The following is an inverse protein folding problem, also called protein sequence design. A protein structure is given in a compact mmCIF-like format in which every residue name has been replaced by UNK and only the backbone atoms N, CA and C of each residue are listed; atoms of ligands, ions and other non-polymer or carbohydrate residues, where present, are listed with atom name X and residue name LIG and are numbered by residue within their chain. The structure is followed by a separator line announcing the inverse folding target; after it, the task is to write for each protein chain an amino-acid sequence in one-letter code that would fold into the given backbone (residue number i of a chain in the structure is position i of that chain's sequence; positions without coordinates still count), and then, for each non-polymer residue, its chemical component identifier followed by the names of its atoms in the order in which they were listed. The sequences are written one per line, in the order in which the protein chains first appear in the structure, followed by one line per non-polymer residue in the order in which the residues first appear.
data_IF_289358869489
#
_entry.id   IF_289358869489
#
_cell.length_a   1.000
_cell.length_b   1.000
_cell.length_c   1.000
_cell.angle_alpha   90.00
_cell.angle_beta   90.00
_cell.angle_gamma   90.00
#
_symmetry.space_group_name_H-M   'P 1'
#
loop_
_entity.id
_entity.type
_entity.pdbx_description
1 polymer ?
#
# COMPACT_ATOMS: atom_id res chain seq x y z
N UNK A 1 74.49 52.36 -81.36
CA UNK A 1 74.43 51.69 -82.86
C UNK A 1 73.13 50.48 -82.76
N UNK A 2 72.82 50.17 -84.35
CA UNK A 2 71.87 49.13 -85.24
C UNK A 2 71.75 48.07 -84.69
N UNK A 3 70.92 47.26 -83.96
CA UNK A 3 70.32 46.06 -84.92
C UNK A 3 68.51 46.06 -84.58
N UNK A 4 67.77 46.34 -85.68
CA UNK A 4 67.73 45.22 -87.06
C UNK A 4 66.69 44.02 -86.60
N UNK A 5 65.88 44.11 -87.63
CA UNK A 5 64.22 43.56 -87.04
C UNK A 5 64.30 42.20 -87.94
N UNK A 6 64.03 41.02 -87.57
CA UNK A 6 63.08 39.78 -88.09
C UNK A 6 61.63 39.62 -87.81
N UNK A 7 60.98 39.90 -89.02
CA UNK A 7 59.22 39.46 -89.01
C UNK A 7 59.08 37.61 -89.44
N UNK A 8 58.38 37.04 -89.54
CA UNK A 8 56.99 37.22 -89.36
C UNK A 8 55.94 35.55 -89.05
N UNK A 9 55.03 34.58 -89.19
CA UNK A 9 54.05 35.04 -89.65
C UNK A 9 52.92 34.65 -88.98
N UNK A 10 51.48 34.92 -88.55
CA UNK A 10 50.33 34.24 -88.35
C UNK A 10 50.31 33.58 -87.02
N UNK A 11 48.46 33.69 -86.66
CA UNK A 11 47.46 33.13 -87.57
C UNK A 11 46.34 33.36 -86.41
N UNK A 12 45.21 33.89 -86.84
CA UNK A 12 44.12 33.54 -85.82
C UNK A 12 43.31 34.51 -85.19
N UNK A 13 42.12 34.99 -85.18
CA UNK A 13 40.94 35.79 -84.26
C UNK A 13 40.67 35.10 -83.26
N UNK A 14 40.17 35.54 -82.39
CA UNK A 14 38.70 34.93 -82.36
C UNK A 14 38.45 36.26 -80.69
N UNK A 15 37.01 37.11 -80.47
CA UNK A 15 36.42 37.84 -80.07
C UNK A 15 35.94 36.73 -78.90
N UNK A 16 36.74 36.79 -77.47
CA UNK A 16 35.13 36.61 -76.32
C UNK A 16 34.74 37.56 -75.72
N UNK A 17 33.33 37.16 -76.05
CA UNK A 17 31.98 38.01 -75.37
C UNK A 17 31.91 37.22 -73.67
N UNK A 18 31.41 38.01 -72.72
CA UNK A 18 31.44 37.93 -71.79
C UNK A 18 30.03 37.00 -71.53
N UNK A 19 30.16 35.28 -70.53
CA UNK A 19 28.82 34.28 -70.62
C UNK A 19 27.91 35.10 -69.71
N UNK A 20 26.55 34.53 -70.04
CA UNK A 20 25.45 35.06 -69.04
C UNK A 20 25.65 34.35 -67.97
N UNK A 21 24.87 35.35 -66.69
CA UNK A 21 24.47 34.73 -65.55
C UNK A 21 23.80 33.64 -65.12
N UNK A 22 24.33 32.64 -64.62
CA UNK A 22 23.67 31.41 -64.20
C UNK A 22 22.70 32.31 -63.25
N UNK A 23 21.36 31.58 -62.97
CA UNK A 23 20.80 31.42 -61.75
C UNK A 23 20.79 30.42 -60.60
N UNK A 24 20.81 30.11 -59.21
CA UNK A 24 21.32 29.15 -58.73
C UNK A 24 20.09 28.19 -59.15
N UNK A 25 20.24 26.55 -59.00
CA UNK A 25 18.88 25.86 -58.63
C UNK A 25 18.28 26.41 -57.51
N UNK A 26 16.54 26.21 -57.49
CA UNK A 26 16.04 25.79 -56.11
C UNK A 26 16.40 24.93 -55.68
N UNK A 27 16.49 24.45 -54.62
CA UNK A 27 16.93 23.03 -54.00
C UNK A 27 15.25 22.57 -53.32
N UNK A 28 15.27 21.39 -53.95
CA UNK A 28 13.93 20.82 -53.28
C UNK A 28 13.98 21.13 -51.83
N UNK A 29 12.81 21.18 -50.93
CA UNK A 29 12.22 21.33 -49.59
C UNK A 29 12.32 19.77 -48.98
N UNK A 30 13.34 18.47 -49.67
CA UNK A 30 13.08 16.91 -49.29
C UNK A 30 13.21 17.43 -47.82
N UNK A 31 13.65 17.90 -46.78
CA UNK A 31 13.92 18.29 -45.61
C UNK A 31 12.97 18.31 -44.84
N UNK A 32 11.65 19.19 -45.70
CA UNK A 32 10.53 19.43 -44.82
C UNK A 32 9.58 17.99 -45.16
N UNK A 33 9.66 17.67 -46.73
CA UNK A 33 9.08 16.21 -46.72
C UNK A 33 9.42 15.15 -45.88
N UNK A 34 10.82 15.06 -45.32
CA UNK A 34 11.32 13.59 -44.60
C UNK A 34 11.08 14.22 -42.99
N UNK A 35 10.89 16.01 -42.35
CA UNK A 35 10.82 16.09 -41.13
C UNK A 35 9.33 15.91 -40.97
N UNK A 36 8.17 16.28 -42.23
CA UNK A 36 6.74 15.72 -42.07
C UNK A 36 6.43 14.60 -41.69
N UNK A 37 7.13 13.22 -42.19
CA UNK A 37 7.09 12.00 -42.34
C UNK A 37 7.61 11.36 -41.41
N UNK A 38 8.60 12.10 -40.30
CA UNK A 38 9.10 11.83 -38.91
C UNK A 38 8.44 11.96 -37.92
N UNK A 39 7.78 13.08 -38.34
CA UNK A 39 6.41 13.68 -36.90
C UNK A 39 5.50 12.79 -37.24
N UNK A 40 5.25 12.96 -38.70
CA UNK A 40 3.47 12.06 -38.64
C UNK A 40 4.23 10.22 -38.01
N UNK A 41 5.37 9.70 -38.19
CA UNK A 41 5.35 8.55 -37.81
C UNK A 41 5.56 8.33 -35.85
N UNK A 42 6.03 9.38 -35.66
CA UNK A 42 6.25 9.52 -34.06
C UNK A 42 4.97 9.75 -33.88
N UNK A 43 3.70 10.52 -34.43
CA UNK A 43 2.51 10.91 -33.96
C UNK A 43 1.41 9.31 -33.84
N UNK A 44 1.49 8.48 -34.99
CA UNK A 44 0.90 7.39 -35.09
C UNK A 44 1.64 6.52 -33.79
N UNK A 45 2.71 6.28 -33.48
CA UNK A 45 3.51 5.53 -32.67
C UNK A 45 2.77 5.65 -31.22
N UNK A 46 2.87 7.00 -30.78
CA UNK A 46 2.08 7.83 -29.56
C UNK A 46 0.74 7.32 -29.34
N UNK A 47 0.09 7.13 -30.56
CA UNK A 47 -1.26 7.01 -30.78
C UNK A 47 -1.42 5.63 -30.27
N UNK A 48 -0.81 4.41 -31.41
CA UNK A 48 -0.81 3.32 -31.15
C UNK A 48 -0.11 2.17 -29.83
N UNK A 49 0.72 2.81 -29.57
CA UNK A 49 1.32 2.52 -28.25
C UNK A 49 1.34 3.61 -27.23
N UNK A 50 0.44 3.78 -26.64
CA UNK A 50 0.15 4.80 -25.13
C UNK A 50 1.22 4.51 -24.22
N UNK A 51 2.10 5.20 -23.91
CA UNK A 51 3.07 5.46 -22.49
C UNK A 51 2.40 5.01 -20.84
N UNK A 52 3.00 3.71 -21.00
CA UNK A 52 2.56 3.33 -19.51
C UNK A 52 2.89 4.06 -18.32
N UNK A 53 3.92 4.76 -18.09
CA UNK A 53 4.99 5.44 -17.75
C UNK A 53 4.39 6.69 -17.22
N UNK A 54 4.19 7.61 -16.73
CA UNK A 54 3.75 8.94 -15.94
C UNK A 54 4.99 9.53 -15.98
N UNK A 55 6.54 9.24 -15.93
CA UNK A 55 7.56 9.72 -15.78
C UNK A 55 7.76 10.74 -16.24
N UNK A 56 8.12 10.51 -18.20
CA UNK A 56 8.24 11.53 -18.62
C UNK A 56 7.60 12.48 -19.23
N UNK A 57 6.51 12.62 -18.71
CA UNK A 57 5.70 13.95 -18.74
C UNK A 57 5.72 15.06 -17.69
N UNK A 58 6.92 14.71 -16.68
CA UNK A 58 6.87 15.79 -15.60
C UNK A 58 8.29 16.33 -16.24
N UNK A 59 9.29 16.23 -17.33
CA UNK A 59 10.04 17.00 -17.70
C UNK A 59 10.03 17.81 -18.68
N UNK A 60 8.50 17.66 -19.47
CA UNK A 60 8.64 18.83 -20.25
C UNK A 60 6.75 19.56 -20.27
N UNK A 61 6.05 19.13 -19.26
CA UNK A 61 5.09 20.17 -19.23
C UNK A 61 4.34 19.66 -17.85
N UNK A 62 4.04 20.32 -16.91
CA UNK A 62 2.98 19.87 -15.26
C UNK A 62 2.20 20.56 -15.76
N UNK A 63 1.52 21.35 -16.57
CA UNK A 63 0.28 21.61 -17.10
C UNK A 63 -0.59 20.95 -18.61
N UNK A 64 0.40 20.45 -18.87
CA UNK A 64 -0.22 19.39 -20.08
C UNK A 64 -1.01 17.89 -19.39
N UNK A 65 -0.28 17.70 -18.50
CA UNK A 65 -0.26 16.00 -17.80
C UNK A 65 -1.59 16.63 -16.83
N UNK A 66 -2.38 17.55 -16.73
CA UNK A 66 -3.36 17.94 -15.59
C UNK A 66 -4.64 17.45 -17.03
N UNK A 67 -4.60 17.96 -17.76
CA UNK A 67 -5.56 17.78 -19.08
C UNK A 67 -5.83 16.22 -19.23
N UNK A 68 -4.15 15.55 -19.37
CA UNK A 68 -4.14 13.87 -20.18
C UNK A 68 -5.16 13.03 -18.86
N UNK A 69 -5.13 13.57 -17.46
CA UNK A 69 -6.01 12.73 -16.10
C UNK A 69 -7.25 13.16 -16.27
N UNK A 70 -7.38 14.29 -17.10
CA UNK A 70 -9.08 14.44 -17.14
C UNK A 70 -9.33 13.79 -18.81
N UNK A 71 -8.57 13.48 -19.08
CA UNK A 71 -9.26 12.68 -20.55
C UNK A 71 -8.76 11.10 -20.68
N UNK A 72 -8.36 10.81 -20.14
CA UNK A 72 -8.38 9.51 -19.85
C UNK A 72 -9.70 8.83 -18.92
N UNK A 73 -10.11 7.76 -19.42
CA UNK A 73 -11.41 7.74 -18.67
C UNK A 73 -11.07 6.81 -17.05
N UNK A 74 -11.78 7.19 -15.99
CA UNK A 74 -11.19 6.44 -14.57
C UNK A 74 -11.02 5.08 -14.70
N UNK A 75 -10.11 5.06 -14.17
CA UNK A 75 -9.90 3.28 -14.24
C UNK A 75 -11.10 2.55 -13.63
N UNK A 76 -11.50 2.00 -14.38
CA UNK A 76 -12.94 1.16 -14.31
C UNK A 76 -12.74 0.33 -13.10
N UNK A 77 -13.47 0.82 -12.10
CA UNK A 77 -13.81 0.22 -10.95
C UNK A 77 -14.03 -1.09 -11.17
N UNK A 78 -12.91 -1.78 -10.21
CA UNK A 78 -13.31 -3.43 -9.98
C UNK A 78 -14.20 -3.78 -9.74
N UNK A 79 -15.29 -4.41 -10.73
CA UNK A 79 -16.11 -5.12 -9.96
C UNK A 79 -16.14 -6.31 -9.16
N UNK A 80 -16.67 -6.09 -8.05
CA UNK A 80 -16.70 -6.88 -6.93
C UNK A 80 -17.52 -8.24 -6.94
N UNK A 81 -16.56 -9.55 -6.23
CA UNK A 81 -17.34 -10.63 -6.34
C UNK A 81 -18.55 -10.37 -5.63
N UNK A 82 -19.35 -11.53 -5.59
CA UNK A 82 -20.69 -11.63 -4.86
C UNK A 82 -20.26 -11.98 -2.92
N UNK A 83 -19.31 -12.00 -2.87
CA UNK A 83 -18.43 -12.38 -1.19
C UNK A 83 -18.25 -11.07 -0.65
N UNK A 84 -17.85 -10.25 -1.50
CA UNK A 84 -17.06 -8.98 -1.51
C UNK A 84 -18.50 -7.99 -1.40
N UNK A 85 -19.22 -8.09 -2.21
CA UNK A 85 -20.29 -7.37 -2.04
C UNK A 85 -21.28 -7.52 -0.60
N UNK A 86 -21.25 -9.09 -0.31
CA UNK A 86 -22.17 -9.28 1.05
C UNK A 86 -20.99 -8.75 2.28
N UNK A 87 -19.99 -9.18 2.52
CA UNK A 87 -18.56 -8.38 3.41
C UNK A 87 -19.37 -6.77 3.38
N UNK A 88 -19.43 -6.39 2.33
CA UNK A 88 -19.75 -4.76 2.34
C UNK A 88 -21.19 -4.29 2.65
N UNK A 89 -21.90 -4.98 2.75
CA UNK A 89 -23.54 -5.39 3.57
C UNK A 89 -23.19 -5.84 4.65
N UNK A 90 -22.38 -6.63 5.07
CA UNK A 90 -22.63 -6.90 6.55
C UNK A 90 -21.65 -5.36 7.45
N UNK A 91 -20.55 -4.98 6.72
CA UNK A 91 -19.88 -3.67 7.04
C UNK A 91 -20.24 -2.54 7.04
N UNK A 92 -21.35 -2.04 6.31
CA UNK A 92 -22.18 -0.94 5.96
C UNK A 92 -23.12 -1.42 6.78
N UNK A 93 -24.49 -2.41 7.28
CA UNK A 93 -25.74 -2.10 7.34
C UNK A 93 -25.65 -3.17 8.93
N UNK A 94 -25.12 -3.86 8.97
CA UNK A 94 -24.51 -5.15 10.31
C UNK A 94 -23.88 -4.07 11.26
N UNK A 95 -22.92 -3.74 11.17
CA UNK A 95 -21.24 -3.19 12.10
C UNK A 95 -21.77 -2.03 12.33
N UNK A 96 -22.71 -0.97 11.59
CA UNK A 96 -23.35 0.17 12.15
C UNK A 96 -24.21 0.27 13.19
N UNK A 97 -24.81 -1.22 12.83
CA UNK A 97 -26.04 -1.26 14.19
C UNK A 97 -25.47 -0.53 15.63
N UNK A 98 -26.11 0.32 16.36
CA UNK A 98 -25.63 0.60 17.95
C UNK A 98 -25.23 -0.36 18.31
N UNK A 99 -24.29 -0.40 19.23
CA UNK A 99 -23.80 -1.76 19.92
C UNK A 99 -25.10 -1.71 21.22
N UNK A 100 -25.44 -3.30 21.61
CA UNK A 100 -25.82 -2.89 22.20
C UNK A 100 -25.70 -2.52 23.90
N UNK A 101 -25.92 -1.74 24.42
CA UNK A 101 -25.93 -1.73 26.09
C UNK A 101 -25.68 -2.47 26.82
N UNK A 102 -24.52 -2.82 27.13
CA UNK A 102 -24.20 -4.09 28.59
C UNK A 102 -24.78 -3.26 29.77
N UNK A 103 -25.39 -4.04 30.63
CA UNK A 103 -25.61 -3.78 32.23
C UNK A 103 -23.96 -4.07 32.97
N UNK A 104 -22.93 -4.57 32.36
CA UNK A 104 -22.32 -5.21 33.31
C UNK A 104 -21.14 -5.15 31.95
N UNK A 105 -20.23 -4.15 30.93
CA UNK A 105 -19.60 -3.98 30.42
C UNK A 105 -17.78 -4.67 30.68
N UNK A 106 -17.39 -5.30 29.72
CA UNK A 106 -16.47 -6.10 30.04
C UNK A 106 -15.17 -5.80 29.51
N UNK A 107 -14.07 -6.08 29.73
CA UNK A 107 -12.47 -5.87 28.82
C UNK A 107 -11.87 -7.78 28.72
N UNK A 108 -12.37 -8.14 27.23
CA UNK A 108 -11.97 -8.89 27.06
C UNK A 108 -10.00 -9.67 26.98
N UNK A 109 -9.34 -10.01 28.07
CA UNK A 109 -8.01 -10.45 27.84
C UNK A 109 -7.50 -11.42 27.24
N UNK A 110 -7.51 -11.77 25.91
CA UNK A 110 -7.13 -12.66 24.96
C UNK A 110 -5.36 -12.88 25.21
N UNK A 111 -4.97 -13.86 25.38
CA UNK A 111 -3.36 -14.23 26.09
C UNK A 111 -3.36 -15.53 24.66
N UNK A 112 -2.19 -15.10 24.10
CA UNK A 112 -1.40 -15.81 22.88
C UNK A 112 -0.20 -16.26 23.17
N UNK A 113 -0.31 -17.39 23.47
CA UNK A 113 0.90 -18.21 24.28
C UNK A 113 1.98 -19.54 23.49
N UNK A 114 3.39 -19.72 24.02
CA UNK A 114 3.43 -20.91 23.56
C UNK A 114 2.84 -22.27 24.21
N UNK A 115 2.60 -21.81 25.71
CA UNK A 115 2.06 -22.42 26.87
C UNK A 115 1.50 -22.11 27.63
N UNK A 116 2.22 -22.61 29.24
CA UNK A 116 1.97 -21.68 30.29
C UNK A 116 2.55 -20.69 30.06
N UNK A 117 1.27 -19.72 31.35
CA UNK A 117 1.73 -18.29 31.37
C UNK A 117 3.09 -17.59 32.51
N UNK A 118 4.28 -17.82 32.34
CA UNK A 118 4.86 -17.29 33.27
C UNK A 118 4.56 -16.34 34.72
N UNK A 119 3.41 -15.39 33.76
CA UNK A 119 3.41 -14.01 35.23
C UNK A 119 1.46 -14.71 35.66
N UNK A 120 0.80 -15.82 35.19
CA UNK A 120 -0.09 -16.20 35.86
C UNK A 120 -0.63 -15.81 36.77
N UNK A 121 0.81 -15.61 38.21
CA UNK A 121 0.33 -15.24 39.58
C UNK A 121 0.24 -13.61 39.77
N UNK A 122 1.19 -12.45 38.58
CA UNK A 122 0.42 -11.47 39.08
C UNK A 122 -0.84 -11.14 38.50
N UNK A 123 -0.61 -12.00 37.14
CA UNK A 123 -2.70 -11.38 36.42
C UNK A 123 -3.55 -12.42 37.46
N UNK A 124 -3.59 -13.05 38.53
CA UNK A 124 -4.19 -13.44 39.35
C UNK A 124 -4.78 -12.11 40.36
N UNK A 125 -3.28 -11.39 40.40
CA UNK A 125 -3.78 -10.34 41.64
C UNK A 125 -4.50 -9.05 41.31
N UNK A 126 -3.88 -9.27 39.44
CA UNK A 126 -4.30 -7.62 38.51
C UNK A 126 -6.28 -8.22 38.74
N UNK A 127 -6.79 -8.96 38.41
CA UNK A 127 -7.92 -9.85 37.95
C UNK A 127 -8.80 -9.41 39.91
N UNK A 128 -8.16 -9.73 40.64
CA UNK A 128 -8.86 -10.47 42.00
C UNK A 128 -10.19 -9.46 42.62
N UNK A 129 -10.89 -9.39 42.70
CA UNK A 129 -12.29 -8.55 42.89
C UNK A 129 -13.23 -7.71 41.90
N UNK A 130 -12.58 -8.14 40.50
CA UNK A 130 -13.12 -7.52 39.31
C UNK A 130 -13.75 -8.76 38.90
N UNK A 131 -13.99 -9.97 39.05
CA UNK A 131 -14.39 -11.12 38.26
C UNK A 131 -15.40 -11.00 37.52
N UNK A 132 -16.15 -9.97 37.52
CA UNK A 132 -17.60 -9.19 36.71
C UNK A 132 -17.42 -8.12 35.53
N UNK A 133 -16.24 -7.57 35.66
CA UNK A 133 -15.53 -6.76 34.32
C UNK A 133 -14.73 -6.98 33.69
N UNK A 134 -13.95 -8.59 33.60
CA UNK A 134 -13.50 -9.13 32.62
C UNK A 134 -13.94 -10.57 32.08
N UNK A 135 -13.54 -10.54 31.14
CA UNK A 135 -12.93 -12.01 30.45
C UNK A 135 -12.01 -12.46 29.88
N UNK A 136 -11.41 -14.00 29.92
CA UNK A 136 -10.05 -14.37 30.00
C UNK A 136 -10.20 -15.08 28.95
N UNK A 137 -9.56 -15.11 27.28
CA UNK A 137 -9.31 -16.25 26.58
C UNK A 137 -7.98 -16.53 26.67
N UNK A 138 -7.44 -17.65 26.54
CA UNK A 138 -6.17 -18.38 26.18
C UNK A 138 -5.88 -19.28 25.51
N UNK A 139 -4.76 -19.05 24.28
CA UNK A 139 -4.26 -19.68 23.15
C UNK A 139 -3.06 -20.17 23.62
N UNK A 140 -3.34 -21.33 23.74
CA UNK A 140 -1.88 -22.08 24.38
C UNK A 140 -1.42 -22.99 22.86
N UNK A 141 -0.23 -22.43 22.15
CA UNK A 141 -0.23 -23.11 20.86
C UNK A 141 0.87 -24.11 20.77
N UNK A 142 1.59 -24.47 21.38
CA UNK A 142 2.67 -25.54 21.44
C UNK A 142 2.40 -27.06 22.35
N UNK A 143 1.79 -26.51 23.77
CA UNK A 143 1.75 -26.94 25.17
C UNK A 143 0.75 -26.91 25.76
N UNK A 144 -0.11 -27.67 26.38
CA UNK A 144 -1.67 -27.56 27.04
C UNK A 144 -1.18 -27.29 28.36
N UNK A 145 -1.31 -25.60 28.74
CA UNK A 145 -0.93 -25.43 29.98
C UNK A 145 -1.66 -25.83 31.49
N UNK A 146 -0.80 -25.74 32.33
CA UNK A 146 -1.33 -26.22 33.34
C UNK A 146 -1.49 -24.92 34.35
N UNK A 147 -3.04 -24.17 34.20
CA UNK A 147 -3.68 -23.35 35.30
C UNK A 147 -3.37 -23.32 37.02
N UNK A 148 -2.70 -22.88 37.37
CA UNK A 148 -2.73 -22.46 39.40
C UNK A 148 -3.63 -21.29 39.25
N UNK A 149 -4.05 -20.87 38.38
CA UNK A 149 -4.97 -19.44 39.37
C UNK A 149 -6.79 -20.26 38.47
N UNK A 150 -7.82 -19.72 39.52
CA UNK A 150 -9.14 -19.83 39.35
C UNK A 150 -9.55 -18.84 37.92
N UNK A 151 -8.56 -17.87 37.41
CA UNK A 151 -9.13 -17.49 36.72
C UNK A 151 -8.90 -18.05 35.54
N UNK A 152 -8.04 -18.64 35.38
CA UNK A 152 -7.14 -19.19 33.63
C UNK A 152 -8.36 -20.41 33.51
N UNK A 153 -8.27 -21.03 34.33
CA UNK A 153 -8.79 -22.65 34.47
C UNK A 153 -10.16 -22.96 33.26
N UNK A 154 -10.11 -23.48 32.31
CA UNK A 154 -10.86 -23.63 31.87
C UNK A 154 -10.99 -22.07 30.56
N UNK A 155 -10.03 -21.38 30.62
CA UNK A 155 -10.11 -20.65 29.34
C UNK A 155 -9.38 -20.98 28.16
N UNK A 156 -9.14 -22.03 27.64
CA UNK A 156 -8.03 -22.77 27.06
C UNK A 156 -9.11 -22.15 25.90
N UNK A 157 -9.19 -22.04 24.45
CA UNK A 157 -9.64 -22.44 23.45
C UNK A 157 -8.96 -23.19 22.41
N UNK A 158 -9.27 -24.39 21.96
CA UNK A 158 -8.78 -25.18 21.05
C UNK A 158 -8.37 -24.57 19.83
N UNK A 159 -6.86 -24.51 19.36
CA UNK A 159 -6.46 -24.06 17.93
C UNK A 159 -5.19 -25.10 17.34
N UNK A 160 -4.85 -24.85 16.46
CA UNK A 160 -3.67 -25.29 15.76
C UNK A 160 -2.14 -24.74 16.09
N UNK A 161 -0.91 -25.08 15.45
CA UNK A 161 -0.04 -24.91 15.78
C UNK A 161 0.40 -23.33 15.22
N UNK A 162 0.97 -22.33 16.28
CA UNK A 162 1.22 -21.06 15.43
C UNK A 162 2.45 -21.06 15.67
N UNK A 163 3.18 -20.54 14.15
CA UNK A 163 4.57 -20.65 13.68
C UNK A 163 4.74 -18.47 13.51
N UNK A 164 6.10 -17.99 14.11
CA UNK A 164 5.88 -16.78 14.28
C UNK A 164 6.24 -16.31 13.10
N UNK A 165 5.89 -15.45 12.54
CA UNK A 165 5.81 -14.86 11.07
C UNK A 165 5.10 -15.71 10.38
N UNK A 166 3.82 -16.48 10.37
CA UNK A 166 3.52 -17.14 9.39
C UNK A 166 1.77 -16.29 9.88
N UNK A 167 1.10 -16.80 8.88
CA UNK A 167 -0.34 -16.59 8.59
C UNK A 167 -0.88 -17.30 10.03
N UNK A 168 -0.62 -18.22 10.58
CA UNK A 168 -0.98 -19.27 11.66
C UNK A 168 -1.16 -18.30 12.76
N UNK A 169 -0.30 -17.26 13.10
CA UNK A 169 -0.02 -16.25 13.74
C UNK A 169 -1.63 -15.62 13.84
N UNK A 170 -2.19 -15.00 13.22
CA UNK A 170 -3.07 -13.94 12.63
C UNK A 170 -4.61 -14.73 12.42
N UNK A 171 -4.58 -15.99 12.37
CA UNK A 171 -5.73 -17.62 12.23
C UNK A 171 -5.97 -17.25 13.92
N UNK A 172 -4.71 -17.41 14.83
CA UNK A 172 -4.54 -17.54 16.36
C UNK A 172 -5.40 -16.27 16.68
N UNK A 173 -5.12 -15.08 16.42
CA UNK A 173 -5.45 -13.85 16.65
C UNK A 173 -7.14 -13.76 16.50
N UNK A 174 -7.37 -14.00 15.34
CA UNK A 174 -8.84 -14.03 14.94
C UNK A 174 -9.46 -15.04 15.61
N UNK A 175 -9.18 -16.43 15.81
CA UNK A 175 -9.93 -16.93 16.61
C UNK A 175 -9.83 -17.26 18.01
N UNK A 176 -8.85 -16.27 18.78
CA UNK A 176 -9.21 -15.40 20.04
C UNK A 176 -10.28 -14.60 20.14
N UNK A 177 -10.37 -13.42 19.13
CA UNK A 177 -11.26 -12.46 18.63
C UNK A 177 -12.59 -13.17 18.67
N UNK A 178 -12.84 -14.40 17.69
CA UNK A 178 -14.09 -14.83 17.36
C UNK A 178 -14.74 -15.76 18.47
N UNK A 179 -13.97 -15.94 19.86
CA UNK A 179 -14.36 -16.40 21.29
C UNK A 179 -14.80 -14.94 22.21
N UNK A 180 -13.99 -14.31 21.90
CA UNK A 180 -13.86 -12.81 22.69
C UNK A 180 -15.68 -12.37 22.28
N UNK A 181 -15.51 -12.03 21.36
CA UNK A 181 -16.72 -11.32 20.26
C UNK A 181 -18.62 -12.30 20.74
N UNK A 182 -17.86 -13.56 21.54
CA UNK A 182 -19.86 -14.02 21.98
C UNK A 182 -20.13 -13.91 22.90
N UNK A 183 -19.22 -12.76 23.58
CA UNK A 183 -19.93 -12.37 25.19
C UNK A 183 -20.37 -11.14 24.72
N UNK A 184 -21.36 -10.75 24.66
CA UNK A 184 -21.93 -9.31 23.75
C UNK A 184 -21.88 -8.08 25.00
N UNK A 185 -21.02 -8.55 26.27
CA UNK A 185 -20.63 -7.35 27.47
C UNK A 185 -19.20 -6.87 26.87
N UNK A 186 -18.95 -7.65 26.65
CA UNK A 186 -17.07 -7.37 25.81
C UNK A 186 -17.44 -6.30 25.02
N UNK A 187 -16.94 -4.76 25.53
CA UNK A 187 -16.35 -3.48 24.86
C UNK A 187 -15.15 -3.70 24.42
N UNK A 188 -14.03 -3.70 25.04
CA UNK A 188 -12.60 -3.60 24.23
C UNK A 188 -11.92 -4.81 24.58
N UNK A 189 -10.83 -5.41 24.01
CA UNK A 189 -10.50 -6.61 23.02
C UNK A 189 -9.26 -6.29 23.23
N UNK A 190 -8.15 -6.77 24.67
CA UNK A 190 -6.92 -6.56 24.92
C UNK A 190 -6.07 -7.57 24.24
N UNK A 191 -5.04 -7.72 23.59
CA UNK A 191 -4.29 -8.58 23.22
C UNK A 191 -2.66 -8.94 23.71
N UNK A 192 -2.36 -9.99 24.53
CA UNK A 192 -1.34 -10.19 25.05
C UNK A 192 -0.40 -11.28 24.87
N UNK A 193 0.70 -11.21 24.86
CA UNK A 193 1.87 -12.62 24.67
C UNK A 193 2.14 -12.73 26.14
N UNK A 194 2.93 -14.11 26.46
CA UNK A 194 3.12 -14.60 27.75
C UNK A 194 4.16 -13.76 28.27
N UNK A 195 4.86 -13.25 27.52
CA UNK A 195 5.63 -11.87 27.99
C UNK A 195 4.99 -10.64 28.76
N UNK A 196 3.65 -10.19 28.31
CA UNK A 196 3.26 -9.45 28.74
C UNK A 196 2.86 -9.39 30.29
N UNK A 197 3.31 -7.94 31.06
CA UNK A 197 2.64 -7.51 32.81
C UNK A 197 1.86 -6.34 32.75
N UNK A 198 0.71 -6.24 33.37
CA UNK A 198 0.20 -4.89 33.73
C UNK A 198 0.72 -3.92 34.64
N UNK A 199 0.95 -2.83 34.03
CA UNK A 199 2.27 -1.65 35.31
C UNK A 199 1.00 -0.90 35.96
N UNK A 200 -0.35 -0.89 35.61
CA UNK A 200 -1.12 -0.22 36.40
C UNK A 200 -2.34 -1.02 37.38
N UNK A 201 -3.09 -0.45 38.42
CA UNK A 201 -4.14 -1.31 38.45
C UNK A 201 -4.97 -1.98 37.59
N UNK A 202 -5.87 -2.45 37.90
CA UNK A 202 -6.95 -2.65 37.15
C UNK A 202 -8.11 -1.96 36.69
N UNK A 203 -8.01 -1.37 38.19
CA UNK A 203 -9.49 -0.24 38.06
C UNK A 203 -9.10 0.87 37.03
N UNK A 204 -7.57 0.99 37.44
CA UNK A 204 -7.22 2.54 36.20
C UNK A 204 -7.29 2.10 34.84
N UNK A 205 -6.55 0.54 34.15
CA UNK A 205 -7.12 0.29 33.39
C UNK A 205 -7.96 0.24 32.25
N UNK A 206 -9.34 -0.41 33.63
CA UNK A 206 -10.26 -0.99 33.35
C UNK A 206 -11.48 1.02 33.26
N UNK A 207 -10.93 1.99 33.89
CA UNK A 207 -11.51 3.01 33.69
C UNK A 207 -10.77 3.67 32.20
N UNK A 208 -9.55 4.31 31.85
CA UNK A 208 -8.89 4.04 30.88
C UNK A 208 -9.45 3.97 30.16
N UNK A 209 -9.64 2.68 29.53
CA UNK A 209 -10.36 2.33 28.63
C UNK A 209 -11.68 2.25 27.88
N UNK A 210 -12.97 1.95 29.60
CA UNK A 210 -14.42 2.32 29.45
C UNK A 210 -14.60 3.25 29.13
N UNK A 211 -13.82 4.56 29.43
CA UNK A 211 -14.16 6.27 29.48
C UNK A 211 -13.87 6.54 27.74
N UNK A 212 -13.26 5.66 27.16
CA UNK A 212 -12.82 6.03 25.85
C UNK A 212 -13.59 5.21 24.19
N UNK A 213 -13.11 6.23 23.81
CA UNK A 213 -14.26 6.10 22.40
C UNK A 213 -13.42 5.18 20.80
N UNK A 214 -12.46 5.53 21.16
CA UNK A 214 -10.89 4.77 20.16
C UNK A 214 -10.42 3.56 20.40
N UNK A 215 -9.86 2.78 19.14
CA UNK A 215 -9.00 1.80 19.73
C UNK A 215 -7.73 2.32 19.47
N UNK A 216 -6.56 1.76 20.89
CA UNK A 216 -5.12 2.02 20.63
C UNK A 216 -4.36 0.73 19.71
N UNK A 217 -3.63 0.87 18.71
CA UNK A 217 -3.13 0.22 17.26
C UNK A 217 -2.22 0.89 17.22
N UNK A 218 -0.71 0.29 17.15
CA UNK A 218 0.50 0.65 16.71
C UNK A 218 0.56 0.25 15.14
N UNK A 219 1.00 1.40 14.77
CA UNK A 219 0.66 1.81 13.32
C UNK A 219 2.05 2.80 12.73
N UNK A 220 2.91 2.02 11.89
CA UNK A 220 3.92 3.34 11.24
C UNK A 220 4.04 3.23 10.18
N UNK A 221 4.80 3.67 9.03
CA UNK A 221 5.35 3.33 8.04
C UNK A 221 6.98 2.96 8.39
N UNK A 222 6.93 1.55 7.48
CA UNK A 222 8.24 0.78 7.46
C UNK A 222 8.27 0.64 5.96
N UNK A 223 9.93 1.46 5.30
CA UNK A 223 10.10 1.72 3.68
C UNK A 223 10.80 0.36 3.41
N UNK A 224 11.15 -0.49 4.61
CA UNK A 224 12.12 -1.63 4.07
C UNK A 224 10.96 -2.93 3.62
N UNK A 225 11.84 -4.02 2.59
CA UNK A 225 11.40 -4.89 1.94
C UNK A 225 10.02 -5.86 2.95
N UNK A 226 10.21 -5.44 4.12
CA UNK A 226 9.25 -6.07 4.95
C UNK A 226 8.17 -5.15 5.53
N UNK A 227 7.98 -3.94 5.31
CA UNK A 227 6.57 -3.26 5.24
C UNK A 227 6.10 -2.91 3.72
N UNK A 228 6.44 -1.55 3.37
CA UNK A 228 5.69 -1.08 2.32
C UNK A 228 6.66 -2.00 0.92
N UNK A 229 8.09 -2.50 1.02
CA UNK A 229 8.02 -3.47 0.16
C UNK A 229 6.91 -4.88 0.01
N UNK A 230 6.11 -4.55 0.81
CA UNK A 230 4.97 -5.98 0.61
C UNK A 230 3.36 -5.28 -0.09
N UNK A 231 3.67 -3.85 -0.32
CA UNK A 231 2.60 -3.31 -1.06
C UNK A 231 2.17 -3.75 -2.29
N UNK A 232 1.29 -4.16 -2.70
CA UNK A 232 0.80 -4.91 -3.98
C UNK A 232 -0.46 -3.98 -4.56
N UNK A 233 -0.40 -3.48 -5.76
CA UNK A 233 -1.05 -2.85 -6.48
C UNK A 233 -2.60 -3.14 -6.33
N UNK A 234 -2.52 -5.30 -6.86
CA UNK A 234 -3.89 -6.02 -6.25
C UNK A 234 -4.60 -5.43 -5.03
N UNK A 235 -3.94 -4.68 -4.05
CA UNK A 235 -4.73 -4.01 -2.78
C UNK A 235 -6.01 -2.88 -3.27
N UNK A 236 -5.86 -2.19 -4.73
CA UNK A 236 -6.71 -1.30 -4.77
C UNK A 236 -8.06 -1.70 -5.36
N UNK A 237 -8.82 -1.26 -4.78
CA UNK A 237 -9.05 0.22 -4.43
C UNK A 237 -9.73 0.47 -3.13
N UNK A 238 -9.38 -0.83 -2.09
CA UNK A 238 -9.42 -1.16 -0.86
C UNK A 238 -8.18 -0.72 -0.15
N UNK A 239 -7.64 -1.01 -0.29
CA UNK A 239 -6.38 -0.05 0.83
C UNK A 239 -5.55 0.92 -0.03
N UNK A 240 -5.16 1.94 -0.65
CA UNK A 240 -3.69 2.96 -1.45
C UNK A 240 -2.80 2.11 -0.34
N UNK A 241 -1.83 2.91 -1.13
CA UNK A 241 -0.85 2.53 -1.04
C UNK A 241 -0.51 4.18 0.18
N UNK A 242 -1.12 4.72 0.57
CA UNK A 242 -0.86 5.61 1.96
C UNK A 242 -1.00 5.65 2.89
N UNK A 243 -2.15 3.92 2.96
CA UNK A 243 -3.10 3.49 4.03
C UNK A 243 -2.47 2.41 4.54
N UNK A 244 -1.74 1.91 3.13
CA UNK A 244 -1.15 0.84 3.90
C UNK A 244 0.18 0.89 4.92
N UNK A 245 0.25 0.08 5.92
CA UNK A 245 0.82 0.45 7.01
C UNK A 245 1.47 -0.89 7.96
N UNK A 246 2.32 -0.35 8.72
CA UNK A 246 2.72 -1.71 9.61
C UNK A 246 2.54 -1.90 11.25
N UNK A 247 2.08 -2.41 11.58
CA UNK A 247 2.07 -2.83 13.14
C UNK A 247 3.04 -3.27 14.09
N UNK A 248 3.08 -3.50 15.25
CA UNK A 248 3.87 -4.48 16.25
C UNK A 248 2.84 -5.88 16.19
N UNK A 249 3.59 -7.02 16.26
CA UNK A 249 3.89 -8.22 16.36
C UNK A 249 3.74 -8.95 17.61
N UNK A 250 2.26 -9.32 18.27
CA UNK A 250 2.71 -9.33 20.00
C UNK A 250 3.38 -10.59 20.26
#
# INVERSE_FOLDING_TARGET
MKAAQVWQLGLGNIKIMPAPRHRPPLKRPMWIIVLVSLVSLLLIGGYVYPPQSHAGCYIFSSSGCKSISEWLPPVPARELTDEEIAAQVVIRDILKIPPSQSKSPKIAFMFLSPGSLPFEKLWDKFFRGHEDRFSIYVHASREKPVHMSRHFVGREIRSEKVIWGKISMVDAERRLLANALQDPDNQHFVLLSDSCVPLHSFEYVYNYLMDTNVSFIDCFEDPGPHGSGRYSEHMLPEVEKKDFRKGAQV
#
